data_IF_682694925714
#
_entry.id   IF_682694925714
#
_cell.length_a   1.000
_cell.length_b   1.000
_cell.length_c   1.000
_cell.angle_alpha   90.00
_cell.angle_beta   90.00
_cell.angle_gamma   90.00
#
_symmetry.space_group_name_H-M   'P 1'
#
loop_
_entity.id
_entity.type
_entity.pdbx_description
1 polymer ?
#
# COMPACT_ATOMS: atom_id res chain seq x y z
N UNK A 1 -45.27 -57.82 24.49
CA UNK A 1 -43.57 -56.82 24.75
C UNK A 1 -43.41 -55.75 23.22
N UNK A 2 -43.68 -54.74 23.90
CA UNK A 2 -42.97 -53.84 23.06
C UNK A 2 -42.41 -53.17 22.82
N UNK A 3 -41.48 -53.69 22.03
CA UNK A 3 -40.00 -52.47 21.89
C UNK A 3 -39.96 -51.16 21.29
N UNK A 4 -39.92 -50.20 21.76
CA UNK A 4 -40.14 -48.88 21.47
C UNK A 4 -38.49 -48.73 20.82
N UNK A 5 -38.31 -48.33 19.33
CA UNK A 5 -36.64 -47.74 19.07
C UNK A 5 -36.83 -46.26 19.39
N UNK A 6 -36.27 -46.08 20.05
CA UNK A 6 -35.82 -44.32 19.90
C UNK A 6 -34.75 -44.11 19.01
N UNK A 7 -35.19 -43.47 18.00
CA UNK A 7 -34.25 -42.77 17.33
C UNK A 7 -33.88 -41.29 17.71
N UNK A 8 -32.56 -41.24 17.96
CA UNK A 8 -31.86 -40.08 18.10
C UNK A 8 -31.56 -39.82 16.91
N UNK A 9 -31.33 -38.45 16.48
CA UNK A 9 -30.99 -37.59 15.59
C UNK A 9 -30.24 -36.91 15.87
N UNK A 10 -29.52 -36.96 15.75
CA UNK A 10 -28.05 -36.16 16.17
C UNK A 10 -27.92 -34.89 14.69
N UNK A 11 -28.21 -33.67 15.25
CA UNK A 11 -28.21 -32.36 14.53
C UNK A 11 -26.76 -32.01 14.91
N UNK A 12 -25.89 -32.11 13.22
CA UNK A 12 -24.72 -31.89 13.13
C UNK A 12 -24.89 -30.23 13.10
N UNK A 13 -24.94 -29.18 13.93
CA UNK A 13 -24.53 -27.41 13.59
C UNK A 13 -22.92 -27.36 12.75
N UNK A 14 -23.16 -27.01 11.90
CA UNK A 14 -22.23 -26.29 11.15
C UNK A 14 -22.08 -24.77 11.56
N UNK A 15 -21.08 -24.93 12.54
CA UNK A 15 -20.32 -23.62 12.83
C UNK A 15 -19.93 -22.78 11.78
N UNK A 16 -20.61 -21.62 11.18
CA UNK A 16 -20.12 -21.02 9.97
C UNK A 16 -19.14 -19.71 10.73
N UNK A 17 -17.66 -19.71 10.62
CA UNK A 17 -16.68 -18.89 11.36
C UNK A 17 -17.24 -17.86 9.91
N UNK A 18 -17.05 -16.22 11.08
CA UNK A 18 -17.32 -15.37 10.16
C UNK A 18 -15.79 -15.26 8.96
N UNK A 19 -16.27 -14.98 7.87
CA UNK A 19 -14.87 -14.59 6.93
C UNK A 19 -14.58 -13.35 7.42
N UNK A 20 -13.73 -12.79 7.92
CA UNK A 20 -13.29 -11.45 8.01
C UNK A 20 -12.93 -10.84 6.46
N UNK A 21 -13.89 -9.80 5.83
CA UNK A 21 -13.59 -9.21 4.51
C UNK A 21 -12.04 -8.66 4.70
N UNK A 22 -10.93 -8.74 3.62
CA UNK A 22 -10.62 -7.87 3.45
C UNK A 22 -10.28 -6.75 3.52
N UNK A 23 -9.00 -6.16 3.99
CA UNK A 23 -9.58 -4.41 4.20
C UNK A 23 -8.23 -4.35 3.02
N UNK A 24 -9.04 -3.61 2.18
CA UNK A 24 -8.71 -3.35 0.88
C UNK A 24 -7.96 -1.44 0.50
N UNK A 25 -7.38 -1.37 1.82
CA UNK A 25 -6.94 -0.01 2.08
C UNK A 25 -5.72 -0.02 3.28
N UNK A 26 -5.31 1.08 3.12
CA UNK A 26 -3.90 1.47 3.96
C UNK A 26 -3.77 2.66 4.39
N UNK A 27 -3.66 3.19 5.73
CA UNK A 27 -3.40 4.64 5.61
C UNK A 27 -1.59 4.54 6.15
N UNK A 28 -0.91 5.22 5.55
CA UNK A 28 0.29 5.66 6.09
C UNK A 28 0.97 7.08 6.37
N UNK A 29 1.50 7.27 7.14
CA UNK A 29 2.20 8.43 7.53
C UNK A 29 3.93 8.26 7.12
N UNK A 30 4.09 9.93 6.56
CA UNK A 30 5.26 10.62 6.67
C UNK A 30 5.84 11.59 7.42
N UNK A 31 6.76 11.25 8.11
CA UNK A 31 6.83 12.62 9.26
C UNK A 31 8.24 13.47 8.43
N UNK A 32 8.08 14.60 10.06
CA UNK A 32 9.32 15.63 9.34
C UNK A 32 10.90 14.95 9.98
N UNK A 33 11.37 14.17 10.21
CA UNK A 33 12.24 12.61 10.04
C UNK A 33 12.48 12.05 9.18
N UNK A 34 11.60 12.22 8.13
CA UNK A 34 12.10 11.59 6.68
C UNK A 34 12.06 10.27 7.29
N UNK A 35 10.81 9.38 7.80
CA UNK A 35 10.13 8.06 8.12
C UNK A 35 8.80 8.25 7.68
N UNK A 36 8.82 6.76 7.11
CA UNK A 36 6.73 5.97 7.27
C UNK A 36 6.82 5.80 8.47
N UNK A 37 6.04 5.63 8.82
CA UNK A 37 5.40 4.67 10.22
C UNK A 37 5.51 3.28 9.64
N UNK A 38 5.36 3.10 8.64
CA UNK A 38 4.85 1.51 7.80
C UNK A 38 5.93 1.35 7.05
N UNK A 39 6.64 -0.21 7.70
CA UNK A 39 7.58 -0.70 6.35
C UNK A 39 7.68 -2.00 5.38
N UNK A 40 5.56 -2.36 5.70
CA UNK A 40 5.47 -3.25 4.95
C UNK A 40 3.71 -2.96 4.87
N UNK A 41 3.14 -3.47 3.70
CA UNK A 41 1.84 -3.44 3.07
C UNK A 41 1.94 -4.31 2.55
N UNK A 42 0.63 -4.89 3.38
CA UNK A 42 -0.11 -6.06 2.94
C UNK A 42 -1.37 -6.33 1.72
N UNK A 43 -1.59 -6.73 0.88
CA UNK A 43 -2.26 -6.66 0.05
C UNK A 43 -2.92 -7.96 -0.46
N UNK A 44 -4.38 -8.37 0.04
CA UNK A 44 -5.35 -9.03 -0.18
C UNK A 44 -5.38 -9.43 -1.56
N UNK A 45 -4.93 -10.48 -2.33
CA UNK A 45 -5.62 -11.19 -3.68
C UNK A 45 -7.31 -10.39 -4.08
N UNK A 46 -7.88 -10.67 -2.70
CA UNK A 46 -9.40 -10.55 -2.84
C UNK A 46 -9.82 -9.39 -3.49
N UNK A 47 -8.69 -8.23 -2.93
CA UNK A 47 -9.10 -6.71 -3.46
C UNK A 47 -9.02 -6.50 -4.97
N UNK A 48 -10.42 -6.16 -5.26
CA UNK A 48 -10.25 -5.10 -6.89
C UNK A 48 -9.56 -4.54 -7.38
N UNK A 49 -9.28 -3.38 -5.92
CA UNK A 49 -8.85 -2.25 -5.80
C UNK A 49 -7.65 -2.15 -4.54
N UNK A 50 -6.99 -1.75 -4.54
CA UNK A 50 -6.44 -1.15 -3.18
C UNK A 50 -5.96 0.25 -3.07
N UNK A 51 -6.26 1.00 -1.84
CA UNK A 51 -6.33 2.57 -1.53
C UNK A 51 -5.08 2.51 -1.01
N UNK A 52 -3.89 3.36 -0.81
CA UNK A 52 -3.41 3.94 0.30
C UNK A 52 -3.70 5.29 0.61
N UNK A 53 -3.96 6.00 1.42
CA UNK A 53 -3.81 7.08 2.26
C UNK A 53 -2.93 7.54 2.69
N UNK A 54 -1.97 8.89 2.50
CA UNK A 54 -0.31 9.25 3.03
C UNK A 54 -1.13 10.63 3.41
N UNK A 55 -0.75 10.47 4.85
CA UNK A 55 -0.46 12.05 5.73
C UNK A 55 0.61 12.40 5.75
N UNK A 56 0.50 13.84 6.40
CA UNK A 56 1.72 14.06 6.91
C UNK A 56 1.72 14.57 8.51
N UNK A 57 1.84 13.82 9.10
CA UNK A 57 1.45 14.98 10.53
C UNK A 57 2.70 15.71 11.22
N UNK A 58 4.05 16.03 10.01
CA UNK A 58 4.59 17.46 10.68
C UNK A 58 4.68 18.42 10.17
N UNK A 59 4.87 19.38 9.98
CA UNK A 59 4.74 20.67 9.83
C UNK A 59 5.53 21.57 8.80
N UNK A 60 6.76 20.73 8.35
CA UNK A 60 7.55 21.51 7.17
C UNK A 60 7.07 21.29 5.76
N UNK A 61 7.18 22.67 5.25
CA UNK A 61 6.46 22.83 3.99
C UNK A 61 7.12 22.03 2.68
N UNK A 62 6.20 21.70 1.44
CA UNK A 62 6.14 20.73 0.69
C UNK A 62 7.61 20.58 -0.21
N UNK A 63 8.04 21.66 -0.50
CA UNK A 63 9.30 22.05 -0.58
C UNK A 63 10.49 22.23 0.20
N UNK A 64 10.37 21.52 1.55
CA UNK A 64 11.65 21.22 2.39
C UNK A 64 11.31 19.98 2.72
N UNK A 65 10.59 19.41 3.08
CA UNK A 65 10.11 17.98 3.81
C UNK A 65 8.90 17.12 2.84
N UNK A 66 8.28 17.80 1.96
CA UNK A 66 7.52 16.67 0.84
C UNK A 66 7.60 15.39 1.18
N UNK A 67 6.22 14.71 0.60
CA UNK A 67 6.11 13.31 0.92
C UNK A 67 5.42 12.92 -0.05
N UNK A 68 5.72 11.97 -1.00
CA UNK A 68 4.44 11.34 -1.39
C UNK A 68 4.94 9.54 -1.04
N UNK A 69 4.16 8.75 -1.82
CA UNK A 69 4.08 7.61 -1.69
C UNK A 69 4.14 6.67 -3.17
N UNK A 70 5.24 5.75 -3.67
CA UNK A 70 5.43 5.44 -4.77
C UNK A 70 5.39 3.63 -5.15
N UNK A 71 4.83 3.55 -5.75
CA UNK A 71 4.68 2.08 -6.11
C UNK A 71 5.63 1.49 -7.47
N UNK A 72 6.49 0.90 -7.24
CA UNK A 72 7.43 0.00 -8.36
C UNK A 72 7.45 -1.49 -8.04
N UNK A 73 7.79 -2.30 -8.74
CA UNK A 73 8.82 -3.38 -8.59
C UNK A 73 9.72 -3.19 -7.63
N UNK A 74 10.73 -4.27 -7.15
CA UNK A 74 11.36 -4.22 -6.25
C UNK A 74 12.74 -3.56 -7.14
N UNK A 75 12.82 -4.26 -8.33
CA UNK A 75 13.84 -4.04 -9.27
C UNK A 75 14.61 -2.66 -9.80
N UNK A 76 13.02 -2.26 -9.66
CA UNK A 76 12.66 -0.98 -11.01
C UNK A 76 12.87 0.61 -10.10
N UNK A 77 12.78 0.78 -8.80
CA UNK A 77 12.84 1.62 -7.46
C UNK A 77 13.95 2.55 -7.80
N UNK A 78 14.91 2.16 -7.79
CA UNK A 78 16.74 3.11 -8.51
C UNK A 78 16.08 4.04 -9.95
N UNK A 79 16.17 3.18 -10.37
CA UNK A 79 15.34 3.57 -12.12
C UNK A 79 14.36 4.62 -11.83
N UNK A 80 13.06 4.06 -11.28
CA UNK A 80 12.10 5.79 -11.64
C UNK A 80 12.41 6.56 -9.91
N UNK A 81 13.57 6.32 -8.78
CA UNK A 81 13.88 7.76 -8.15
C UNK A 81 14.90 8.46 -9.06
N UNK A 82 15.87 8.05 -10.19
CA UNK A 82 16.29 8.75 -10.87
C UNK A 82 15.72 9.40 -11.87
N UNK A 83 14.60 8.72 -12.85
CA UNK A 83 14.31 9.70 -13.38
C UNK A 83 13.06 10.32 -12.41
N UNK A 84 12.51 10.43 -11.91
CA UNK A 84 11.91 11.22 -10.87
C UNK A 84 12.32 12.38 -10.82
N UNK A 85 13.95 12.46 -9.74
CA UNK A 85 14.19 13.53 -9.40
C UNK A 85 14.37 14.66 -10.85
N UNK A 86 14.94 14.27 -11.71
CA UNK A 86 14.70 14.47 -12.73
C UNK A 86 13.28 15.85 -13.36
N UNK A 87 12.29 14.97 -13.28
CA UNK A 87 11.03 15.18 -13.35
C UNK A 87 10.54 16.69 -12.90
N UNK A 88 11.11 16.86 -11.28
CA UNK A 88 11.31 17.95 -10.06
C UNK A 88 9.91 17.99 -9.53
N UNK A 89 9.26 18.44 -8.98
CA UNK A 89 8.54 19.08 -7.29
C UNK A 89 7.12 19.39 -8.76
N UNK A 90 7.21 19.84 -9.53
CA UNK A 90 5.95 20.05 -10.37
C UNK A 90 5.47 18.89 -10.59
N UNK A 91 6.43 17.49 -11.22
CA UNK A 91 5.57 15.86 -11.25
C UNK A 91 5.84 15.54 -10.09
N UNK A 92 5.79 15.55 -8.84
CA UNK A 92 5.90 14.65 -8.13
C UNK A 92 6.84 14.06 -7.54
N UNK A 93 8.32 14.38 -9.03
CA UNK A 93 9.34 13.82 -8.32
C UNK A 93 9.08 12.30 -9.02
N UNK A 94 8.13 12.28 -10.05
CA UNK A 94 7.41 10.74 -10.70
C UNK A 94 7.71 11.11 -12.52
N UNK A 95 8.31 10.86 -12.96
CA UNK A 95 8.43 11.00 -14.33
C UNK A 95 7.05 10.44 -15.21
N UNK A 96 6.56 11.30 -15.84
CA UNK A 96 5.62 11.06 -16.62
C UNK A 96 4.93 9.89 -17.31
N UNK A 97 4.32 9.29 -17.65
CA UNK A 97 3.86 7.90 -18.32
C UNK A 97 5.29 6.93 -17.75
N UNK A 98 5.64 6.47 -16.60
CA UNK A 98 7.30 5.80 -16.25
C UNK A 98 6.36 4.92 -16.13
N UNK A 99 6.27 3.41 -16.80
CA UNK A 99 5.98 2.29 -17.37
C UNK A 99 6.34 1.18 -15.70
N UNK A 100 7.23 1.55 -14.96
CA UNK A 100 7.36 1.29 -13.86
C UNK A 100 7.00 1.81 -12.64
N UNK A 101 6.26 2.58 -12.70
CA UNK A 101 5.52 3.19 -11.31
C UNK A 101 4.00 2.77 -11.44
N UNK A 102 3.58 1.66 -10.27
CA UNK A 102 2.37 0.95 -10.82
C UNK A 102 1.44 2.41 -10.01
N UNK A 103 1.72 3.28 -9.47
CA UNK A 103 0.77 4.17 -8.46
C UNK A 103 1.51 4.45 -7.99
N UNK A 104 0.78 6.11 -7.74
CA UNK A 104 1.75 7.27 -6.64
C UNK A 104 0.74 8.24 -6.09
N UNK A 105 1.07 8.79 -4.96
CA UNK A 105 0.20 9.93 -4.94
C UNK A 105 1.18 11.21 -4.89
N UNK A 106 0.43 12.58 -4.63
CA UNK A 106 0.98 13.35 -4.95
C UNK A 106 2.46 14.12 -3.80
N UNK A 107 3.07 14.70 -4.31
CA UNK A 107 3.78 15.26 -2.82
C UNK A 107 3.37 16.26 -2.04
N UNK A 108 2.87 15.81 -0.89
CA UNK A 108 2.44 16.57 0.26
C UNK A 108 3.26 17.37 0.88
N UNK A 109 2.74 18.82 1.56
CA UNK A 109 3.38 19.31 2.96
C UNK A 109 2.71 18.84 4.11
N UNK A 110 3.64 19.28 5.50
CA UNK A 110 2.87 19.58 6.79
C UNK A 110 1.76 19.52 6.89
N UNK A 111 0.76 18.68 7.59
CA UNK A 111 -0.76 18.83 7.85
C UNK A 111 -1.56 18.54 6.56
N UNK A 112 -0.82 17.72 5.26
CA UNK A 112 -1.56 17.72 3.99
C UNK A 112 -1.78 16.24 4.14
N UNK A 113 -2.77 16.13 3.18
CA UNK A 113 -3.02 14.37 2.83
C UNK A 113 -3.50 14.11 0.88
N UNK A 114 -3.00 13.26 0.43
CA UNK A 114 -3.32 12.62 -0.85
C UNK A 114 -4.03 11.47 -0.47
N UNK A 115 -4.57 10.94 -1.67
CA UNK A 115 -4.57 8.94 -1.57
C UNK A 115 -4.25 8.51 -3.55
N UNK A 116 -4.21 7.50 -3.50
CA UNK A 116 -3.96 6.66 -4.46
C UNK A 116 -4.42 5.43 -4.28
N UNK A 117 -5.65 5.07 -5.68
CA UNK A 117 -6.14 3.83 -6.07
C UNK A 117 -5.67 3.02 -7.10
N UNK A 118 -5.16 1.86 -7.00
CA UNK A 118 -4.68 1.24 -8.05
C UNK A 118 -5.37 0.16 -7.98
N UNK A 119 -5.32 -0.90 -9.27
CA UNK A 119 -6.13 -2.24 -9.49
C UNK A 119 -5.19 -3.22 -9.25
N UNK A 120 -5.30 -4.12 -7.82
CA UNK A 120 -4.55 -5.25 -7.30
C UNK A 120 -4.04 -6.06 -8.64
N UNK A 121 -5.10 -6.69 -9.87
CA UNK A 121 -4.78 -7.02 -10.79
C UNK A 121 -3.29 -6.24 -11.46
N UNK A 122 -2.76 -5.09 -11.48
CA UNK A 122 -1.87 -4.89 -11.48
C UNK A 122 -0.29 -5.79 -10.50
N UNK A 123 -0.36 -6.39 -9.53
CA UNK A 123 0.06 -7.25 -8.73
C UNK A 123 0.39 -8.60 -9.65
N UNK A 124 1.44 -9.11 -9.28
CA UNK A 124 1.84 -10.56 -9.48
C UNK A 124 2.30 -11.32 -9.09
N UNK A 125 1.99 -12.55 -8.05
CA UNK A 125 2.39 -13.40 -6.95
C UNK A 125 3.71 -13.57 -7.29
N UNK A 126 4.70 -13.65 -5.91
CA UNK A 126 6.15 -14.40 -6.06
C UNK A 126 6.90 -12.84 -6.65
N UNK A 127 6.49 -11.69 -6.77
CA UNK A 127 6.71 -10.45 -7.51
C UNK A 127 7.25 -9.67 -6.30
N UNK A 128 8.66 -8.80 -5.76
CA UNK A 128 8.60 -8.35 -5.17
C UNK A 128 8.33 -6.78 -5.30
N UNK A 129 7.94 -5.95 -4.73
CA UNK A 129 7.14 -4.54 -4.47
C UNK A 129 7.87 -3.81 -3.47
N UNK A 130 8.50 -2.74 -4.02
CA UNK A 130 8.76 -1.57 -3.25
C UNK A 130 7.87 -0.34 -3.02
N UNK A 131 7.74 0.15 -2.18
CA UNK A 131 7.03 1.63 -1.50
C UNK A 131 8.21 2.48 -1.02
N UNK A 132 8.36 3.58 -1.67
CA UNK A 132 9.04 4.69 -1.73
C UNK A 132 8.34 6.07 -1.08
N UNK A 133 9.38 6.99 -0.42
CA UNK A 133 9.44 8.83 -1.01
C UNK A 133 9.98 8.77 -2.46
N UNK A 134 9.87 9.58 -3.16
CA UNK A 134 10.57 9.78 -4.49
C UNK A 134 11.03 11.35 -3.89
N UNK A 135 11.15 12.13 -2.94
CA UNK A 135 11.19 13.11 -2.71
C UNK A 135 12.87 13.34 -2.82
N UNK A 136 13.71 14.08 -3.55
CA UNK A 136 15.34 14.06 -3.15
C UNK A 136 15.80 13.57 -1.97
N UNK A 137 16.51 12.58 -1.99
CA UNK A 137 16.97 12.17 -0.31
C UNK A 137 16.68 10.88 0.17
N UNK A 138 15.37 11.00 0.26
CA UNK A 138 14.28 10.71 0.67
C UNK A 138 14.43 8.87 0.77
N UNK A 139 14.29 8.59 -0.61
CA UNK A 139 14.41 7.04 -0.59
C UNK A 139 15.24 5.73 -0.14
N UNK A 140 16.08 7.03 0.63
CA UNK A 140 17.29 5.93 1.11
C UNK A 140 16.91 5.30 3.08
N UNK A 141 15.72 6.53 3.74
CA UNK A 141 14.99 6.04 4.66
C UNK A 141 13.16 5.43 4.34
N UNK A 142 12.73 6.48 3.67
CA UNK A 142 11.34 6.32 3.51
C UNK A 142 11.08 5.36 2.16
N UNK A 143 11.25 4.05 2.60
CA UNK A 143 10.97 2.77 1.72
C UNK A 143 10.44 2.02 2.58
N UNK A 144 10.03 1.10 2.10
CA UNK A 144 9.22 -0.04 2.47
C UNK A 144 8.95 -1.30 1.76
N UNK A 145 8.55 -2.36 2.14
CA UNK A 145 7.81 -3.62 1.10
C UNK A 145 6.55 -3.64 0.80
N UNK A 146 5.92 -4.43 -0.35
CA UNK A 146 4.70 -4.20 -0.78
C UNK A 146 4.28 -6.04 -0.93
N UNK A 147 3.76 -6.60 -0.15
CA UNK A 147 3.15 -7.81 -0.56
C UNK A 147 2.02 -8.22 -0.73
N UNK A 148 1.93 -8.96 -1.81
CA UNK A 148 0.36 -9.34 -2.31
C UNK A 148 0.37 -10.66 -1.62
N UNK A 149 -0.91 -11.25 -1.23
CA UNK A 149 -1.20 -12.49 0.23
C UNK A 149 -2.49 -12.58 -0.56
N UNK A 150 -2.90 -14.12 -0.28
CA UNK A 150 -4.17 -14.62 -0.37
C UNK A 150 -5.33 -14.05 0.30
#
# INVERSE_FOLDING_TARGET
MLLKNLCAATILALASAPVLAAECSVDIAGNDQMQFDKKEITVSKSCKQFTVNLTHPGKLARNVMGHNWVLTKQADMQGAVNDGMAAGLDNNYVKKDDARVIAHTKVIGGGESDSVTFDVSKLAAGQDYAFFCSFPGHFALMKGVLKLVD
#
